data_IF_579900366924
#
_entry.id   IF_579900366924
#
_cell.length_a   1.000
_cell.length_b   1.000
_cell.length_c   1.000
_cell.angle_alpha   90.00
_cell.angle_beta   90.00
_cell.angle_gamma   90.00
#
_symmetry.space_group_name_H-M   'P 1'
#
loop_
_entity.id
_entity.type
_entity.pdbx_description
1 polymer ?
#
# COMPACT_ATOMS: atom_id res chain seq x y z
N UNK A 1 11.94 -1.28 -1.14
CA UNK A 1 11.08 -1.66 -2.00
C UNK A 1 9.65 -2.06 -1.39
N UNK A 2 8.53 -2.28 -1.53
CA UNK A 2 7.23 -2.41 -1.11
C UNK A 2 6.53 -3.83 -2.46
N UNK A 3 5.85 -4.52 -1.68
CA UNK A 3 4.71 -5.51 -2.07
C UNK A 3 3.42 -4.71 -2.17
N UNK A 4 2.95 -4.81 -3.29
CA UNK A 4 1.72 -4.69 -3.28
C UNK A 4 0.74 -5.82 -3.60
N UNK A 5 -0.65 -5.94 -2.75
CA UNK A 5 -1.53 -6.91 -3.35
C UNK A 5 -2.63 -5.94 -3.80
N UNK A 6 -3.34 -6.06 -4.75
CA UNK A 6 -4.52 -5.99 -5.50
C UNK A 6 -5.58 -7.29 -5.37
N UNK A 7 -6.67 -6.88 -4.73
CA UNK A 7 -8.09 -7.63 -4.75
C UNK A 7 -8.86 -6.74 -5.83
N UNK A 8 -9.18 -8.05 -6.84
CA UNK A 8 -10.16 -7.24 -7.66
C UNK A 8 -11.28 -7.73 -6.91
N UNK A 9 -13.02 -7.16 -7.09
CA UNK A 9 -13.71 -7.60 -7.38
C UNK A 9 -14.55 -8.48 -7.60
N UNK A 10 -13.60 -9.64 -8.60
CA UNK A 10 -14.03 -10.82 -8.94
C UNK A 10 -13.55 -11.64 -7.60
N UNK A 11 -12.80 -11.37 -6.78
CA UNK A 11 -12.10 -11.75 -5.79
C UNK A 11 -10.42 -12.56 -6.10
N UNK A 12 -10.33 -11.89 -7.76
CA UNK A 12 -8.67 -12.80 -8.36
C UNK A 12 -8.07 -11.37 -7.26
N UNK A 13 -7.12 -12.02 -7.06
CA UNK A 13 -5.62 -11.41 -6.48
C UNK A 13 -4.44 -11.47 -7.42
N UNK A 14 -3.74 -10.21 -7.08
CA UNK A 14 -2.68 -10.03 -7.99
C UNK A 14 -1.56 -9.50 -7.00
N UNK A 15 -0.13 -9.90 -6.69
CA UNK A 15 0.77 -9.27 -6.10
C UNK A 15 1.66 -9.38 -6.78
N UNK A 16 3.04 -8.13 -6.62
CA UNK A 16 3.69 -7.79 -7.45
C UNK A 16 4.61 -6.78 -6.44
N UNK A 17 6.03 -6.94 -6.13
CA UNK A 17 7.17 -6.15 -5.98
C UNK A 17 7.34 -4.91 -6.43
N UNK A 18 7.76 -4.06 -6.24
CA UNK A 18 7.74 -2.55 -6.87
C UNK A 18 9.20 -1.37 -5.56
N UNK A 19 9.64 -0.89 -6.58
CA UNK A 19 10.11 -0.07 -5.65
C UNK A 19 9.35 1.21 -5.18
N UNK A 20 8.50 1.71 -5.88
CA UNK A 20 7.62 2.81 -5.43
C UNK A 20 6.52 2.76 -6.00
N UNK A 21 5.34 3.07 -5.22
CA UNK A 21 4.02 2.92 -5.61
C UNK A 21 3.47 3.91 -5.01
N UNK A 22 2.21 4.78 -5.74
CA UNK A 22 1.33 5.63 -5.37
C UNK A 22 -0.15 5.46 -5.83
N UNK A 23 -0.74 6.02 -5.20
CA UNK A 23 -2.16 6.11 -4.99
C UNK A 23 -3.04 7.34 -5.36
N UNK A 24 -3.73 7.53 -6.56
CA UNK A 24 -4.33 9.24 -6.90
C UNK A 24 -5.78 8.91 -6.39
N UNK A 25 -6.42 9.46 -5.23
CA UNK A 25 -7.93 9.87 -5.40
C UNK A 25 -8.23 11.19 -6.20
N UNK A 26 -9.37 11.35 -6.73
CA UNK A 26 -9.86 12.35 -7.14
C UNK A 26 -10.66 12.98 -6.10
N UNK A 27 -11.37 14.35 -6.39
CA UNK A 27 -11.88 15.34 -5.70
C UNK A 27 -13.14 14.70 -4.51
N UNK A 28 -13.73 13.81 -5.10
CA UNK A 28 -14.32 12.79 -4.54
C UNK A 28 -14.38 11.48 -3.25
N UNK A 29 -12.64 11.49 -3.22
CA UNK A 29 -12.28 10.98 -2.50
C UNK A 29 -12.60 9.19 -3.03
N UNK A 30 -12.86 9.00 -4.47
CA UNK A 30 -11.96 8.17 -4.72
C UNK A 30 -11.06 7.52 -5.88
N UNK A 31 -10.82 6.10 -5.79
CA UNK A 31 -9.51 6.29 -6.69
C UNK A 31 -9.69 6.12 -7.85
N UNK A 32 -8.68 6.98 -8.51
CA UNK A 32 -8.76 7.18 -9.87
C UNK A 32 -7.61 7.32 -10.75
N UNK A 33 -6.03 6.71 -9.71
CA UNK A 33 -5.29 6.06 -10.48
C UNK A 33 -4.25 5.56 -9.88
N UNK A 34 -3.42 4.84 -10.04
CA UNK A 34 -2.33 3.69 -9.81
C UNK A 34 -0.55 4.22 -10.65
N UNK A 35 0.07 4.40 -9.83
CA UNK A 35 1.17 4.95 -10.49
C UNK A 35 2.49 3.63 -9.63
N UNK A 36 3.35 3.27 -9.85
CA UNK A 36 4.28 2.65 -9.49
C UNK A 36 5.60 2.69 -10.13
N UNK A 37 6.65 2.04 -10.21
CA UNK A 37 8.12 1.75 -10.67
C UNK A 37 9.05 0.85 -10.09
N UNK A 38 10.03 0.86 -11.07
CA UNK A 38 11.04 -0.11 -10.77
C UNK A 38 10.39 -2.12 -10.07
N UNK A 39 9.42 -2.27 -10.70
CA UNK A 39 8.48 -3.26 -10.75
C UNK A 39 9.36 -4.63 -11.23
N UNK A 40 9.62 -5.33 -10.55
CA UNK A 40 10.16 -7.12 -10.74
C UNK A 40 9.52 -7.81 -10.89
N UNK A 41 9.55 -8.68 -12.11
CA UNK A 41 8.74 -10.23 -11.93
C UNK A 41 7.46 -9.63 -13.15
N UNK A 42 6.41 -10.57 -12.32
CA UNK A 42 4.94 -10.29 -13.56
C UNK A 42 3.94 -9.47 -12.68
N UNK A 43 3.74 -7.85 -13.08
CA UNK A 43 3.32 -7.11 -13.08
C UNK A 43 2.19 -6.38 -14.10
N UNK A 44 0.66 -6.08 -13.52
CA UNK A 44 -0.38 -6.16 -14.97
C UNK A 44 0.14 -4.38 -15.38
N UNK A 45 0.03 -4.70 -16.89
CA UNK A 45 0.41 -3.67 -18.06
C UNK A 45 -1.05 -2.44 -17.41
N UNK A 46 -2.12 -3.01 -17.43
CA UNK A 46 -3.62 -2.48 -17.07
C UNK A 46 -3.68 -2.59 -16.19
N UNK A 47 -4.74 -1.49 -15.46
CA UNK A 47 -5.27 -1.99 -13.81
C UNK A 47 -6.23 -1.03 -14.17
N UNK A 48 -7.43 -1.63 -14.21
CA UNK A 48 -8.77 -0.73 -13.94
C UNK A 48 -8.83 -0.56 -12.97
N UNK A 49 -8.93 0.57 -12.58
CA UNK A 49 -9.03 0.85 -11.47
C UNK A 49 -10.27 0.84 -10.47
N UNK A 50 -11.62 0.91 -11.49
CA UNK A 50 -13.17 0.46 -10.87
C UNK A 50 -13.33 -1.22 -10.47
N UNK A 51 -12.43 -1.51 -10.94
CA UNK A 51 -12.49 -3.49 -11.08
C UNK A 51 -11.89 -3.71 -9.89
N UNK A 52 -10.65 -2.59 -9.29
CA UNK A 52 -9.95 -2.78 -7.74
C UNK A 52 -11.25 -3.01 -6.49
N UNK A 53 -11.00 -3.94 -5.47
CA UNK A 53 -11.91 -3.65 -4.34
C UNK A 53 -10.97 -3.04 -3.41
N UNK A 54 -9.72 -3.80 -2.91
CA UNK A 54 -8.70 -3.06 -2.40
C UNK A 54 -7.05 -2.94 -2.60
N UNK A 55 -6.43 -2.35 -1.83
CA UNK A 55 -5.03 -2.30 -2.45
C UNK A 55 -4.58 -2.83 -0.59
N UNK A 56 -3.57 -3.69 -0.78
CA UNK A 56 -2.40 -3.68 0.10
C UNK A 56 -0.93 -3.38 0.40
N UNK A 57 -0.43 -2.73 0.83
CA UNK A 57 1.05 -2.09 0.21
C UNK A 57 1.78 -2.17 1.65
N UNK A 58 3.04 -3.31 1.52
CA UNK A 58 3.68 -3.42 2.86
C UNK A 58 5.00 -3.39 2.44
N UNK A 59 6.08 -2.73 3.40
CA UNK A 59 7.38 -2.44 2.77
C UNK A 59 8.29 -3.56 3.72
N UNK A 60 8.51 -4.40 2.08
CA UNK A 60 9.40 -5.72 2.73
C UNK A 60 11.15 -4.96 2.45
N UNK A 61 11.53 -3.98 1.98
CA UNK A 61 13.10 -3.48 2.50
C UNK A 61 13.65 -2.77 3.98
N UNK A 62 12.75 -2.31 4.78
CA UNK A 62 12.82 -1.85 5.90
C UNK A 62 12.13 -2.92 6.86
N UNK A 63 12.94 -3.03 7.76
CA UNK A 63 12.28 -3.73 9.26
C UNK A 63 11.38 -3.21 9.64
N UNK A 64 10.20 -3.37 9.92
CA UNK A 64 9.16 -2.68 10.72
C UNK A 64 9.41 -2.28 11.56
N UNK A 65 10.11 -0.67 11.69
CA UNK A 65 10.46 0.39 13.05
C UNK A 65 8.94 -0.28 13.51
N UNK A 66 8.79 -0.84 13.93
CA UNK A 66 7.51 -0.36 15.37
C UNK A 66 7.83 0.43 16.26
N UNK A 67 7.95 1.66 15.93
CA UNK A 67 8.25 2.75 16.73
C UNK A 67 7.22 1.77 17.94
N UNK A 68 7.53 1.67 19.01
CA UNK A 68 7.04 1.89 20.39
C UNK A 68 6.61 3.08 20.68
N UNK A 69 4.81 3.57 20.62
CA UNK A 69 5.02 4.84 21.05
C UNK A 69 5.86 5.05 22.55
N UNK A 70 6.76 5.80 22.40
CA UNK A 70 7.51 6.40 23.42
C UNK A 70 6.64 7.60 24.21
N UNK A 71 5.53 6.78 24.92
CA UNK A 71 4.59 7.35 26.08
C UNK A 71 5.69 7.38 26.81
N UNK A 72 5.96 8.91 27.47
CA UNK A 72 6.56 9.27 28.79
C UNK A 72 5.41 8.90 29.62
N UNK A 73 5.38 8.08 30.48
CA UNK A 73 4.71 7.53 31.92
C UNK A 73 4.86 9.39 32.34
N UNK A 74 3.37 10.09 32.29
CA UNK A 74 4.10 11.69 33.46
C UNK A 74 3.36 10.70 34.66
N UNK A 75 4.44 10.83 35.56
CA UNK A 75 4.64 10.72 36.87
C UNK A 75 4.15 12.24 37.59
N UNK A 76 2.80 12.25 37.64
CA UNK A 76 2.06 13.47 38.63
C UNK A 76 1.22 12.97 38.89
N UNK A 77 0.51 12.87 40.06
CA UNK A 77 1.42 13.52 41.61
C UNK A 77 1.27 12.37 43.02
N UNK A 78 1.63 12.99 43.99
CA UNK A 78 1.34 12.05 45.40
C UNK A 78 0.71 13.42 45.96
#
# INVERSE_FOLDING_TARGET
MKEVTLVFKSGAKASFTVEQFKTFKNSFGCLSGIEYEGATGKVPFHIGVSSIDAIFVEDIGGKESTKEPDHPIEDFYG
#
